data_IF_122481193332
#
_entry.id   IF_122481193332
#
_cell.length_a   1.000
_cell.length_b   1.000
_cell.length_c   1.000
_cell.angle_alpha   90.00
_cell.angle_beta   90.00
_cell.angle_gamma   90.00
#
_symmetry.space_group_name_H-M   'P 1'
#
loop_
_entity.id
_entity.type
_entity.pdbx_description
1 polymer ?
#
# COMPACT_ATOMS: atom_id res chain seq x y z
N UNK A 1 -18.49 -25.59 -22.33
CA UNK A 1 -19.33 -24.57 -22.19
C UNK A 1 -19.82 -24.14 -20.70
N UNK A 2 -19.04 -23.82 -19.92
CA UNK A 2 -18.10 -22.81 -19.84
C UNK A 2 -19.11 -21.95 -19.03
N UNK A 3 -18.60 -21.22 -17.62
CA UNK A 3 -17.49 -20.99 -17.14
C UNK A 3 -17.45 -20.84 -15.32
N UNK A 4 -16.65 -21.87 -14.83
CA UNK A 4 -16.43 -21.72 -13.19
C UNK A 4 -15.68 -20.58 -12.83
N UNK A 5 -16.32 -19.72 -12.65
CA UNK A 5 -15.30 -19.02 -12.01
C UNK A 5 -15.37 -18.46 -10.68
N UNK A 6 -15.12 -19.40 -9.63
CA UNK A 6 -15.18 -19.64 -8.17
C UNK A 6 -13.83 -18.35 -8.13
N UNK A 7 -14.38 -16.65 -7.51
CA UNK A 7 -13.48 -15.98 -7.10
C UNK A 7 -14.67 -14.81 -6.14
N UNK A 8 -15.49 -15.33 -5.33
CA UNK A 8 -15.20 -13.91 -4.17
C UNK A 8 -15.54 -14.74 -3.08
N UNK A 9 -14.42 -14.69 -2.18
CA UNK A 9 -14.63 -14.80 -0.30
C UNK A 9 -14.19 -13.11 -0.83
N UNK A 10 -15.26 -12.77 -0.65
CA UNK A 10 -14.99 -11.31 0.33
C UNK A 10 -15.74 -11.77 1.90
N UNK A 11 -14.87 -12.50 2.45
CA UNK A 11 -15.16 -12.90 4.05
C UNK A 11 -13.92 -11.79 4.61
N UNK A 12 -14.52 -9.88 4.55
CA UNK A 12 -13.82 -9.25 5.71
C UNK A 12 -14.93 -8.93 6.67
N UNK A 13 -14.79 -10.12 7.89
CA UNK A 13 -14.87 -9.64 9.20
C UNK A 13 -14.40 -7.78 9.74
N UNK A 14 -15.25 -7.35 9.60
CA UNK A 14 -15.99 -6.26 10.99
C UNK A 14 -14.19 -5.80 11.41
N UNK A 15 -13.39 -5.91 10.96
CA UNK A 15 -11.79 -5.06 11.28
C UNK A 15 -11.32 -4.80 10.15
N UNK A 16 -11.46 -3.20 10.37
CA UNK A 16 -10.13 -3.11 9.14
C UNK A 16 -8.82 -3.91 8.87
N UNK A 17 -8.96 -4.28 7.32
CA UNK A 17 -7.78 -5.61 7.33
C UNK A 17 -6.60 -4.50 7.36
N UNK A 18 -5.26 -5.44 8.08
CA UNK A 18 -3.81 -4.57 8.39
C UNK A 18 -3.79 -3.75 7.27
N UNK A 19 -3.95 -4.23 5.63
CA UNK A 19 -4.16 -3.78 4.74
C UNK A 19 -4.73 -2.36 4.39
N UNK A 20 -5.53 -2.71 4.61
CA UNK A 20 -6.38 -1.60 4.89
C UNK A 20 -6.63 -0.38 5.25
N UNK A 21 -5.88 -0.48 6.56
CA UNK A 21 -4.90 0.60 7.44
C UNK A 21 -3.92 1.28 6.94
N UNK A 22 -3.15 0.12 6.43
CA UNK A 22 -1.71 1.11 5.61
C UNK A 22 -2.41 1.48 4.48
N UNK A 23 -3.27 1.09 3.95
CA UNK A 23 -3.44 2.18 2.44
C UNK A 23 -4.15 3.45 3.02
N UNK A 24 -4.93 3.64 4.10
CA UNK A 24 -5.76 4.43 4.46
C UNK A 24 -4.19 5.68 5.45
N UNK A 25 -3.50 4.99 6.21
CA UNK A 25 -2.29 5.57 6.68
C UNK A 25 -1.21 6.23 5.84
N UNK A 26 -1.28 5.39 4.60
CA UNK A 26 -0.53 6.33 3.42
C UNK A 26 -1.44 7.14 2.79
N UNK A 27 -2.25 7.40 2.73
CA UNK A 27 -3.27 8.60 2.06
C UNK A 27 -3.19 7.77 1.13
N UNK A 28 -3.40 6.93 0.69
CA UNK A 28 -3.54 5.65 -0.49
C UNK A 28 -5.49 5.26 -0.79
N UNK A 29 -6.37 5.59 -0.38
CA UNK A 29 -7.86 5.84 -0.43
C UNK A 29 -8.08 7.13 -0.63
N UNK A 30 -8.99 7.17 -1.94
CA UNK A 30 -9.95 8.41 -1.88
C UNK A 30 -11.49 7.95 -1.42
N UNK A 31 -11.98 9.00 -1.48
CA UNK A 31 -13.71 8.74 -0.37
C UNK A 31 -14.46 7.49 -1.30
N UNK A 32 -13.81 7.25 -2.38
CA UNK A 32 -14.49 5.99 -3.01
C UNK A 32 -14.28 5.04 -3.14
N UNK A 33 -12.89 4.39 -2.13
CA UNK A 33 -12.20 3.10 -1.68
C UNK A 33 -11.08 3.07 -2.89
N UNK A 34 -11.18 3.52 -3.87
CA UNK A 34 -10.14 3.43 -5.24
C UNK A 34 -8.83 3.30 -4.20
N UNK A 35 -8.12 2.90 -4.93
CA UNK A 35 -6.13 3.27 -4.49
C UNK A 35 -5.87 4.78 -5.13
N UNK A 36 -5.77 5.86 -4.77
CA UNK A 36 -5.39 6.97 -5.22
C UNK A 36 -5.01 7.54 -3.62
N UNK A 37 -3.68 8.47 -4.34
CA UNK A 37 -3.04 9.66 -3.53
C UNK A 37 -3.66 10.91 -3.39
N UNK A 38 -4.36 10.96 -2.42
CA UNK A 38 -4.85 12.02 -2.11
C UNK A 38 -4.26 13.45 -2.23
N UNK A 39 -3.29 13.87 -1.70
CA UNK A 39 -1.77 14.28 -1.97
C UNK A 39 -1.96 14.79 -3.40
N UNK A 40 -2.12 14.33 -4.18
CA UNK A 40 -1.36 14.32 -5.92
C UNK A 40 -2.56 14.15 -6.61
N UNK A 41 -3.54 13.33 -6.67
CA UNK A 41 -4.92 13.62 -7.32
C UNK A 41 -4.11 12.19 -8.76
N UNK A 42 -3.90 11.14 -8.15
CA UNK A 42 -3.23 10.04 -8.90
C UNK A 42 -3.66 9.00 -8.10
N UNK A 43 -3.47 7.86 -9.15
CA UNK A 43 -3.27 6.22 -8.82
C UNK A 43 -2.34 5.96 -7.96
N UNK A 44 -2.63 5.43 -6.94
CA UNK A 44 -0.98 4.61 -6.10
C UNK A 44 -0.47 4.21 -6.74
N UNK A 45 0.63 4.38 -7.52
CA UNK A 45 1.30 3.78 -8.02
C UNK A 45 2.73 3.41 -6.73
N UNK A 46 3.61 2.76 -7.52
CA UNK A 46 4.74 2.69 -6.38
C UNK A 46 5.75 3.25 -5.99
N UNK A 47 5.83 4.67 -7.51
CA UNK A 47 6.61 6.09 -6.92
C UNK A 47 5.57 6.96 -6.18
N UNK A 48 4.80 7.08 -6.03
CA UNK A 48 3.82 7.73 -4.91
C UNK A 48 3.82 7.33 -3.79
N UNK A 49 3.83 5.74 -3.52
CA UNK A 49 3.73 4.74 -1.88
C UNK A 49 5.13 4.98 -1.11
N UNK A 50 6.06 5.50 -2.32
CA UNK A 50 7.44 5.38 -1.63
C UNK A 50 7.85 6.62 -1.20
N UNK A 51 7.00 7.79 -1.77
CA UNK A 51 7.45 9.19 -1.43
C UNK A 51 6.38 9.60 -0.07
N UNK A 52 5.03 8.37 0.15
CA UNK A 52 4.61 8.77 1.14
C UNK A 52 4.70 8.04 2.47
N UNK A 53 5.58 7.26 2.55
CA UNK A 53 5.79 6.14 3.22
C UNK A 53 6.50 6.98 4.91
N UNK A 54 7.68 7.30 4.35
CA UNK A 54 8.05 8.27 5.36
C UNK A 54 7.39 8.79 5.82
N UNK A 55 6.28 9.72 5.65
CA UNK A 55 5.66 10.85 6.55
C UNK A 55 4.62 10.15 6.73
N UNK A 56 3.93 8.80 6.11
CA UNK A 56 2.77 8.38 6.70
C UNK A 56 3.51 7.08 8.32
N UNK A 57 4.86 6.93 7.94
CA UNK A 57 5.11 6.22 8.78
C UNK A 57 5.97 6.75 10.35
N UNK A 58 5.92 8.45 10.43
CA UNK A 58 6.19 9.00 11.26
C UNK A 58 4.89 9.66 11.66
N UNK A 59 3.90 10.06 10.81
CA UNK A 59 2.68 10.68 11.56
C UNK A 59 1.37 9.35 12.38
N UNK A 60 1.82 8.09 11.72
CA UNK A 60 1.22 7.15 12.43
C UNK A 60 2.64 6.07 12.82
N UNK A 61 3.00 6.04 13.89
CA UNK A 61 4.08 5.07 14.11
C UNK A 61 3.67 3.87 14.62
N UNK A 62 2.20 3.31 15.26
CA UNK A 62 1.63 2.16 15.46
C UNK A 62 1.21 1.65 14.10
N UNK A 63 0.98 2.08 13.33
CA UNK A 63 0.35 1.86 12.27
C UNK A 63 1.64 1.21 11.01
N UNK A 64 3.07 1.04 11.04
CA UNK A 64 4.35 0.94 10.52
C UNK A 64 4.19 -0.45 9.38
N UNK A 65 4.22 -1.54 10.65
CA UNK A 65 3.63 -2.64 9.88
C UNK A 65 2.26 -2.61 8.76
N UNK A 66 1.79 -2.26 8.95
CA UNK A 66 -0.07 -2.04 7.96
C UNK A 66 0.41 -1.33 6.67
N UNK A 67 1.26 -0.09 7.22
CA UNK A 67 1.83 0.87 6.00
C UNK A 67 3.02 0.00 4.87
N UNK A 68 3.92 -0.85 5.52
CA UNK A 68 4.81 -1.98 4.96
C UNK A 68 3.84 -2.66 3.89
N UNK A 69 2.94 -3.56 4.27
CA UNK A 69 2.24 -4.14 3.93
C UNK A 69 1.65 -3.93 3.02
N UNK A 70 0.97 -2.56 3.01
CA UNK A 70 0.29 -1.52 1.87
C UNK A 70 1.22 -1.30 0.94
N UNK A 71 2.15 -1.16 0.74
CA UNK A 71 3.30 -1.04 -0.01
C UNK A 71 3.84 -1.55 -0.83
N UNK A 72 4.16 -2.86 -0.16
CA UNK A 72 3.95 -4.24 -0.88
C UNK A 72 2.84 -4.58 -1.40
N UNK A 73 2.09 -4.60 -1.46
CA UNK A 73 0.72 -4.82 -2.27
C UNK A 73 0.92 -4.13 -2.99
N UNK A 74 0.96 -2.75 -3.31
CA UNK A 74 1.20 -1.71 -4.20
C UNK A 74 2.23 -2.51 -5.48
N UNK A 75 3.32 -2.32 -4.62
CA UNK A 75 4.48 -3.26 -5.69
C UNK A 75 4.47 -4.47 -6.07
N UNK A 76 3.55 -5.14 -5.44
CA UNK A 76 3.24 -6.75 -6.33
C UNK A 76 2.31 -6.08 -7.21
N UNK A 77 1.31 -4.99 -7.08
CA UNK A 77 0.71 -4.85 -8.03
C UNK A 77 0.71 -4.01 -9.29
N UNK A 78 1.58 -3.19 -9.26
CA UNK A 78 1.57 -2.45 -10.37
C UNK A 78 3.45 -2.79 -10.55
N UNK A 79 4.34 -3.66 -10.08
CA UNK A 79 5.73 -3.68 -10.80
C UNK A 79 4.94 -4.46 -12.11
N UNK A 80 6.13 -4.16 -12.74
CA UNK A 80 5.77 -4.87 -14.25
C UNK A 80 7.12 -5.95 -14.17
N UNK A 81 8.21 -5.59 -13.84
CA UNK A 81 9.53 -6.30 -13.79
C UNK A 81 10.13 -6.81 -12.29
N UNK A 82 10.81 -7.90 -12.05
CA UNK A 82 11.75 -8.03 -10.75
C UNK A 82 12.54 -6.90 -10.37
N UNK A 83 13.00 -5.74 -11.17
CA UNK A 83 14.39 -4.85 -11.35
C UNK A 83 13.30 -3.25 -10.45
N UNK A 84 11.93 -3.59 -10.67
CA UNK A 84 10.87 -2.26 -10.35
C UNK A 84 10.63 -3.14 -8.80
N UNK A 85 10.13 -4.33 -8.84
CA UNK A 85 9.79 -5.08 -7.33
C UNK A 85 10.91 -4.24 -6.22
N UNK A 86 12.32 -4.67 -6.57
CA UNK A 86 13.46 -4.35 -5.70
C UNK A 86 13.70 -2.90 -5.47
N UNK A 87 14.01 -2.17 -6.66
CA UNK A 87 13.70 -0.81 -6.14
C UNK A 87 12.65 -0.43 -5.33
N UNK A 88 10.92 -0.91 -5.48
CA UNK A 88 10.23 -0.56 -4.31
C UNK A 88 10.65 -0.72 -3.09
N UNK A 89 11.45 -2.37 -3.45
CA UNK A 89 11.50 -2.42 -1.82
C UNK A 89 12.79 -1.95 -1.14
N UNK A 90 13.56 -1.80 -1.88
CA UNK A 90 14.98 -0.65 -1.20
C UNK A 90 14.50 0.38 -0.68
N UNK A 91 13.06 0.84 -1.62
CA UNK A 91 13.01 2.45 -0.99
C UNK A 91 11.52 2.41 0.40
N UNK A 92 11.63 1.02 0.21
CA UNK A 92 10.85 0.94 1.44
C UNK A 92 11.40 0.53 2.55
N UNK A 93 12.91 -0.19 2.52
CA UNK A 93 13.54 -0.03 3.38
C UNK A 93 14.25 0.93 4.13
N UNK A 94 14.46 2.16 3.11
CA UNK A 94 15.46 3.81 3.26
C UNK A 94 14.33 4.33 4.42
N UNK A 95 12.55 3.98 4.24
CA UNK A 95 11.31 4.95 4.65
C UNK A 95 11.73 4.07 5.86
N UNK A 96 11.65 2.63 6.53
CA UNK A 96 11.74 2.36 7.73
C UNK A 96 12.91 2.41 8.34
N UNK A 97 14.27 2.89 7.77
CA UNK A 97 15.02 3.16 8.89
C UNK A 97 15.22 4.64 8.93
N UNK A 98 14.74 5.63 7.77
CA UNK A 98 14.11 6.63 8.02
C UNK A 98 13.44 7.31 9.74
N UNK A 99 12.33 6.15 9.92
CA UNK A 99 11.47 6.36 10.99
C UNK A 99 11.95 5.31 12.07
N UNK A 100 12.78 4.92 11.75
CA UNK A 100 13.41 4.23 13.51
C UNK A 100 13.43 4.60 14.59
N UNK A 101 12.55 4.89 15.45
CA UNK A 101 12.73 5.48 16.62
C UNK A 101 12.30 4.82 17.61
#
# INVERSE_FOLDING_TARGET
MDNMVTYMSHGFDNKLGATEIGLTSLGCLSVDGTPRCPRYQKECDIACTTTCMVTAMSDFPEAKAEILLAGILIASTHASSMAEMHGALSSFENAIQATCI
#
